data_IF_192695058401
#
_entry.id   IF_192695058401
#
_cell.length_a   1.000
_cell.length_b   1.000
_cell.length_c   1.000
_cell.angle_alpha   90.00
_cell.angle_beta   90.00
_cell.angle_gamma   90.00
#
_symmetry.space_group_name_H-M   'P 1'
#
loop_
_entity.id
_entity.type
_entity.pdbx_description
1 polymer ?
#
# COMPACT_ATOMS: atom_id res chain seq x y z
N UNK A 1 25.26 23.53 -6.59
CA UNK A 1 23.79 23.72 -7.39
C UNK A 1 22.97 23.16 -6.99
N UNK A 2 22.19 24.31 -7.18
CA UNK A 2 20.56 23.78 -6.84
C UNK A 2 19.99 22.92 -7.88
N UNK A 3 19.57 21.71 -7.73
CA UNK A 3 18.56 21.26 -9.28
C UNK A 3 17.46 21.72 -9.67
N UNK A 4 17.01 21.79 -10.71
CA UNK A 4 15.94 22.25 -11.84
C UNK A 4 15.01 21.63 -10.56
N UNK A 5 13.52 22.58 -10.50
CA UNK A 5 12.47 22.10 -9.98
C UNK A 5 11.84 20.81 -11.15
N UNK A 6 11.90 20.78 -12.30
CA UNK A 6 11.54 19.84 -13.14
C UNK A 6 12.76 18.39 -13.06
N UNK A 7 14.03 18.97 -12.30
CA UNK A 7 15.30 17.30 -12.19
C UNK A 7 14.29 16.96 -11.08
N UNK A 8 13.89 17.69 -10.01
CA UNK A 8 13.25 17.03 -8.60
C UNK A 8 12.21 16.35 -8.77
N UNK A 9 11.10 16.79 -9.50
CA UNK A 9 10.01 16.08 -9.89
C UNK A 9 10.06 15.00 -10.85
N UNK A 10 11.06 14.98 -11.56
CA UNK A 10 11.29 13.48 -12.61
C UNK A 10 12.19 12.42 -11.34
N UNK A 11 13.12 13.03 -10.66
CA UNK A 11 13.31 12.33 -9.26
C UNK A 11 12.45 11.59 -8.75
N UNK A 12 11.63 12.43 -7.89
CA UNK A 12 10.69 12.15 -7.06
C UNK A 12 9.36 11.06 -7.50
N UNK A 13 9.22 11.64 -8.77
CA UNK A 13 8.73 9.98 -9.55
C UNK A 13 8.88 8.71 -10.22
N UNK A 14 10.77 8.93 -10.21
CA UNK A 14 11.21 7.73 -10.24
C UNK A 14 11.20 6.89 -9.22
N UNK A 15 11.90 7.89 -7.85
CA UNK A 15 11.77 6.94 -6.72
C UNK A 15 10.45 6.49 -5.93
N UNK A 16 8.85 7.11 -6.34
CA UNK A 16 7.59 6.86 -5.89
C UNK A 16 7.57 5.17 -7.14
N UNK A 17 8.26 5.35 -7.97
CA UNK A 17 8.02 4.02 -8.94
C UNK A 17 8.49 2.92 -8.09
N UNK A 18 9.52 3.44 -7.56
CA UNK A 18 10.83 1.92 -7.09
C UNK A 18 10.01 1.71 -5.63
N UNK A 19 9.76 2.83 -4.95
CA UNK A 19 8.92 2.47 -3.65
C UNK A 19 7.48 1.92 -3.81
N UNK A 20 7.15 1.98 -4.90
CA UNK A 20 6.13 1.33 -5.12
C UNK A 20 5.88 -0.07 -5.83
N UNK A 21 7.18 -0.78 -6.19
CA UNK A 21 7.46 -1.92 -6.52
C UNK A 21 8.14 -2.68 -5.13
N UNK A 22 9.09 -1.75 -4.41
CA UNK A 22 9.51 -2.56 -3.21
C UNK A 22 8.35 -2.68 -2.48
N UNK A 23 7.30 -2.18 -2.26
CA UNK A 23 5.96 -2.51 -1.60
C UNK A 23 5.57 -3.55 -2.04
N UNK A 24 5.28 -3.93 -3.42
CA UNK A 24 4.42 -4.80 -3.66
C UNK A 24 5.76 -6.20 -3.67
N UNK A 25 6.76 -6.27 -3.93
CA UNK A 25 7.46 -7.34 -3.64
C UNK A 25 7.99 -7.63 -1.55
N UNK A 26 8.03 -6.81 -1.20
CA UNK A 26 8.07 -6.69 0.34
C UNK A 26 6.14 -7.08 1.16
N UNK A 27 5.34 -7.41 0.28
CA UNK A 27 4.39 -7.48 0.92
C UNK A 27 3.59 -6.39 1.37
N UNK A 28 4.15 -5.33 2.05
CA UNK A 28 3.93 -4.25 2.08
C UNK A 28 2.07 -4.15 2.64
N UNK A 29 1.53 -3.81 3.76
CA UNK A 29 0.09 -3.42 3.90
C UNK A 29 -0.51 -2.31 3.18
N UNK A 30 -1.35 -2.64 2.43
CA UNK A 30 -2.11 -1.60 1.44
C UNK A 30 -2.79 -0.20 2.04
N UNK A 31 -2.71 -0.18 3.32
CA UNK A 31 -3.41 1.18 4.47
C UNK A 31 -2.15 2.29 4.14
N UNK A 32 -0.57 1.50 4.94
CA UNK A 32 0.16 2.30 4.92
C UNK A 32 0.97 2.68 3.34
N UNK A 33 0.57 1.73 2.59
CA UNK A 33 1.10 2.20 1.03
C UNK A 33 -0.03 3.87 0.69
N UNK A 34 -1.47 3.55 0.60
CA UNK A 34 -1.92 4.56 0.59
C UNK A 34 -2.11 5.98 1.46
N UNK A 35 -1.40 6.10 2.34
CA UNK A 35 -1.51 6.91 3.44
C UNK A 35 0.24 7.58 3.01
N UNK A 36 0.88 7.07 2.62
CA UNK A 36 2.47 7.42 2.16
C UNK A 36 2.23 8.46 0.92
N UNK A 37 1.52 7.58 0.17
CA UNK A 37 1.06 7.83 -1.25
C UNK A 37 0.39 9.31 -1.14
N UNK A 38 -0.70 9.32 -0.15
CA UNK A 38 -1.38 10.61 0.13
C UNK A 38 -0.66 12.11 0.43
N UNK A 39 0.22 11.32 1.38
CA UNK A 39 1.19 12.38 2.59
C UNK A 39 2.46 12.74 1.65
N UNK A 40 2.90 12.42 0.84
CA UNK A 40 4.03 12.97 0.20
C UNK A 40 3.50 13.07 -1.45
N UNK A 41 3.81 14.71 -2.18
CA UNK A 41 3.31 14.76 -3.16
C UNK A 41 4.38 15.51 -3.86
N UNK A 42 5.51 15.91 -3.77
CA UNK A 42 6.85 16.06 -4.59
C UNK A 42 7.61 17.38 -3.77
N UNK A 43 6.98 17.98 -2.58
CA UNK A 43 7.11 19.08 -2.27
C UNK A 43 8.87 18.52 -2.11
N UNK A 44 9.53 19.91 -1.82
CA UNK A 44 10.91 19.39 -1.41
C UNK A 44 11.18 18.80 -0.39
N UNK A 45 10.04 19.36 0.63
CA UNK A 45 10.71 18.40 2.11
C UNK A 45 10.08 17.04 2.19
N UNK A 46 9.30 16.75 1.10
CA UNK A 46 9.36 14.87 1.11
C UNK A 46 10.40 14.49 0.61
N UNK A 47 11.67 14.53 -0.23
CA UNK A 47 12.81 14.02 -0.05
C UNK A 47 13.38 13.26 1.06
N UNK A 48 13.29 13.57 2.21
CA UNK A 48 13.67 12.79 2.96
C UNK A 48 12.76 11.49 3.24
N UNK A 49 11.40 11.96 3.47
CA UNK A 49 10.81 10.67 3.41
C UNK A 49 10.48 9.78 2.14
N UNK A 50 10.67 10.21 1.46
CA UNK A 50 11.35 9.01 0.01
C UNK A 50 12.32 8.33 0.11
N UNK A 51 13.72 8.70 0.62
CA UNK A 51 14.53 8.39 0.50
C UNK A 51 14.99 7.20 1.88
N UNK A 52 13.94 7.62 3.39
CA UNK A 52 13.83 7.25 3.79
C UNK A 52 12.91 5.82 3.87
N UNK A 53 11.79 5.58 3.33
CA UNK A 53 11.17 4.36 3.19
C UNK A 53 11.79 3.53 1.42
N UNK A 54 12.42 4.55 0.94
CA UNK A 54 13.77 3.52 0.07
C UNK A 54 14.42 2.82 0.89
N UNK A 55 15.37 3.45 1.66
CA UNK A 55 16.72 2.73 2.26
C UNK A 55 15.42 1.18 3.36
N UNK A 56 14.39 1.63 4.29
CA UNK A 56 13.67 0.79 4.66
C UNK A 56 13.31 -0.72 4.18
N UNK A 57 12.32 -0.17 2.80
CA UNK A 57 12.55 -1.12 1.90
C UNK A 57 13.33 -2.24 1.14
N UNK A 58 14.54 -1.00 0.88
CA UNK A 58 15.34 -2.26 0.49
C UNK A 58 15.79 -2.72 1.21
N UNK A 59 16.20 -2.36 2.76
CA UNK A 59 16.63 -3.34 3.85
C UNK A 59 16.03 -4.88 3.75
N UNK A 60 14.45 -4.61 3.71
CA UNK A 60 13.24 -5.51 3.93
C UNK A 60 13.53 -5.88 2.59
N UNK A 61 13.41 -6.31 1.30
CA UNK A 61 13.95 -6.59 0.19
C UNK A 61 15.07 -7.52 0.50
N UNK A 62 16.05 -7.20 0.87
CA UNK A 62 17.37 -7.84 1.21
C UNK A 62 17.12 -9.12 2.29
N UNK A 63 16.51 -8.61 3.02
CA UNK A 63 16.09 -9.39 4.56
C UNK A 63 15.37 -10.84 3.94
N UNK A 64 14.39 -9.99 3.48
CA UNK A 64 13.68 -11.26 2.57
C UNK A 64 14.51 -12.42 1.27
N UNK A 65 15.10 -11.87 0.49
CA UNK A 65 15.78 -12.74 -0.35
C UNK A 65 17.10 -13.93 0.53
N UNK A 66 18.04 -12.99 2.00
CA UNK A 66 18.37 -13.68 2.72
C UNK A 66 17.46 -14.94 2.99
N UNK A 67 16.50 -14.55 3.80
CA UNK A 67 15.82 -15.96 4.42
C UNK A 67 15.35 -16.63 3.50
N UNK A 68 15.31 -16.17 2.06
CA UNK A 68 14.96 -17.34 0.93
C UNK A 68 16.03 -18.00 0.78
N UNK A 69 17.29 -17.85 1.03
CA UNK A 69 18.49 -18.51 0.32
C UNK A 69 18.98 -19.13 1.47
N UNK A 70 18.20 -19.57 2.58
CA UNK A 70 18.90 -19.67 4.10
C UNK A 70 18.28 -21.10 3.92
N UNK A 71 19.37 -22.26 4.28
CA UNK A 71 18.66 -23.64 3.93
C UNK A 71 17.80 -23.44 5.31
N UNK A 72 16.73 -24.91 5.20
CA UNK A 72 16.02 -25.43 6.29
C UNK A 72 16.58 -25.23 7.38
N UNK A 73 17.54 -26.31 7.48
CA UNK A 73 18.26 -26.11 8.41
C UNK A 73 18.72 -25.75 9.86
N UNK A 74 19.62 -24.56 8.92
CA UNK A 74 19.63 -22.99 10.44
C UNK A 74 18.59 -22.19 10.46
N UNK A 75 17.22 -22.64 10.03
CA UNK A 75 16.36 -21.62 10.20
C UNK A 75 15.32 -22.15 11.74
N UNK A 76 15.93 -21.95 12.71
CA UNK A 76 15.40 -22.14 14.06
C UNK A 76 14.12 -21.23 14.44
N UNK A 77 13.14 -21.45 14.86
CA UNK A 77 11.73 -21.27 14.68
C UNK A 77 11.42 -19.59 14.74
N UNK A 78 11.13 -18.93 13.61
CA UNK A 78 10.53 -19.30 12.09
C UNK A 78 10.60 -18.48 11.06
N UNK A 79 11.38 -18.10 10.09
CA UNK A 79 11.28 -17.62 8.70
C UNK A 79 10.19 -18.00 8.32
N UNK A 80 9.34 -19.47 8.23
CA UNK A 80 7.91 -19.58 7.40
C UNK A 80 7.17 -18.19 8.32
N UNK A 81 7.37 -18.33 9.61
CA UNK A 81 6.11 -17.27 10.20
C UNK A 81 6.16 -16.19 9.83
N UNK A 82 7.15 -15.32 9.90
CA UNK A 82 7.42 -13.87 9.15
C UNK A 82 6.53 -13.54 8.01
N UNK A 83 7.12 -14.53 7.20
CA UNK A 83 5.88 -14.53 5.32
C UNK A 83 4.76 -15.06 5.93
N UNK A 84 4.60 -16.02 6.59
CA UNK A 84 3.06 -16.72 6.95
C UNK A 84 2.17 -15.52 7.78
N UNK A 85 2.86 -14.46 8.83
CA UNK A 85 2.27 -13.37 9.44
C UNK A 85 2.16 -12.45 8.59
N UNK A 86 2.62 -11.83 7.71
CA UNK A 86 2.38 -11.09 6.60
C UNK A 86 1.49 -11.17 5.35
N UNK A 87 1.36 -12.43 4.99
CA UNK A 87 -0.07 -12.96 4.37
C UNK A 87 -0.97 -12.74 5.18
N UNK A 88 -0.79 -13.07 6.14
CA UNK A 88 -1.95 -13.34 7.52
C UNK A 88 -2.78 -11.63 7.45
N UNK A 89 -1.74 -10.83 7.84
CA UNK A 89 -2.00 -9.31 7.97
C UNK A 89 -2.57 -8.87 6.29
N UNK A 90 -2.28 -9.27 5.13
CA UNK A 90 -2.88 -8.90 4.50
C UNK A 90 -4.31 -9.25 3.96
N UNK A 91 -4.21 -10.80 4.58
CA UNK A 91 -5.74 -11.08 4.29
C UNK A 91 -6.59 -10.42 5.45
N UNK A 92 -6.16 -9.86 6.19
CA UNK A 92 -6.74 -9.62 7.58
C UNK A 92 -7.40 -8.02 6.97
N UNK A 93 -6.45 -7.34 6.12
CA UNK A 93 -6.67 -6.08 5.85
C UNK A 93 -7.21 -5.71 4.70
N UNK A 94 -7.36 -7.31 3.72
CA UNK A 94 -8.31 -6.89 2.89
C UNK A 94 -9.62 -7.29 3.46
N UNK A 95 -10.03 -7.67 4.63
CA UNK A 95 -11.57 -8.00 5.04
C UNK A 95 -12.22 -6.79 5.83
N UNK A 96 -10.94 -5.96 6.31
CA UNK A 96 -10.96 -5.12 7.23
C UNK A 96 -11.79 -3.81 5.95
N UNK A 97 -10.67 -3.74 4.79
CA UNK A 97 -11.00 -3.24 3.15
C UNK A 97 -12.35 -3.77 2.84
N UNK A 98 -13.21 -4.34 2.95
CA UNK A 98 -14.19 -5.09 2.23
C UNK A 98 -15.32 -4.61 3.18
N UNK A 99 -15.37 -4.60 4.71
CA UNK A 99 -15.99 -3.62 5.51
C UNK A 99 -16.23 -2.53 5.59
N UNK A 100 -14.90 -2.01 5.46
CA UNK A 100 -15.57 -0.49 5.35
C UNK A 100 -16.02 0.18 3.88
N UNK A 101 -15.62 -0.45 2.44
CA UNK A 101 -16.30 -0.62 1.59
C UNK A 101 -18.38 -0.67 1.97
N UNK A 102 -18.89 -1.11 2.68
CA UNK A 102 -20.24 -1.31 2.75
C UNK A 102 -20.05 -0.18 4.14
N UNK A 103 -19.39 0.45 4.67
CA UNK A 103 -19.84 1.45 5.84
C UNK A 103 -19.30 2.91 5.09
N UNK A 104 -18.55 3.21 4.21
CA UNK A 104 -17.96 4.59 3.36
C UNK A 104 -18.43 4.74 2.69
N UNK A 105 -19.18 3.81 1.69
CA UNK A 105 -19.72 4.15 0.10
C UNK A 105 -21.35 4.27 0.30
N UNK A 106 -22.17 4.85 -0.45
CA UNK A 106 -23.60 4.35 -0.76
C UNK A 106 -23.40 3.20 -1.73
N UNK A 107 -24.73 3.16 -1.71
CA UNK A 107 -24.94 2.04 -3.18
C UNK A 107 -24.39 2.04 -4.41
N UNK A 108 -25.26 3.35 -4.51
CA UNK A 108 -24.65 3.98 -6.31
C UNK A 108 -22.95 4.00 -6.46
N UNK A 109 -22.47 4.68 -5.50
CA UNK A 109 -21.05 4.78 -5.23
C UNK A 109 -20.31 3.42 -5.46
N UNK A 110 -20.95 2.57 -4.83
CA UNK A 110 -20.30 0.73 -4.46
C UNK A 110 -20.75 0.00 -5.93
N UNK A 111 -21.74 0.72 -6.82
CA UNK A 111 -22.20 -0.39 -7.99
C UNK A 111 -20.95 0.04 -9.18
N UNK A 112 -21.33 1.60 -8.90
CA UNK A 112 -20.15 2.50 -10.23
C UNK A 112 -18.43 1.89 -10.07
N UNK A 113 -18.23 2.27 -8.55
CA UNK A 113 -16.71 1.71 -8.24
C UNK A 113 -16.73 0.04 -9.17
N UNK A 114 -17.68 -1.22 -8.53
CA UNK A 114 -17.56 -2.32 -8.93
C UNK A 114 -17.05 -2.44 -10.62
N UNK A 115 -18.21 -1.47 -11.16
CA UNK A 115 -18.60 -1.37 -12.77
C UNK A 115 -17.01 -0.99 -13.23
N UNK A 116 -16.38 0.54 -12.82
CA UNK A 116 -14.91 0.68 -13.00
C UNK A 116 -13.95 -0.31 -12.91
N UNK A 117 -13.97 -1.16 -11.35
CA UNK A 117 -12.84 -2.00 -11.24
C UNK A 117 -12.96 -3.65 -12.08
N UNK A 118 -14.20 -4.07 -12.79
CA UNK A 118 -14.22 -5.15 -13.35
C UNK A 118 -15.20 -5.64 -12.23
N UNK A 119 -15.48 -6.12 -11.18
CA UNK A 119 -16.40 -6.59 -10.49
C UNK A 119 -17.24 -6.94 -10.72
N UNK A 120 -17.62 -8.29 -11.50
CA UNK A 120 -19.02 -8.96 -11.76
C UNK A 120 -19.91 -8.88 -10.58
N UNK A 121 -21.25 -9.12 -10.98
CA UNK A 121 -22.17 -9.28 -10.05
C UNK A 121 -22.29 -10.54 -8.84
N UNK A 122 -22.54 -10.83 -8.05
CA UNK A 122 -22.56 -12.10 -6.99
C UNK A 122 -22.71 -12.91 -7.98
N UNK A 123 -22.30 -14.39 -8.04
CA UNK A 123 -22.60 -15.41 -8.74
C UNK A 123 -22.29 -16.95 -7.38
N UNK A 124 -23.22 -17.84 -7.33
CA UNK A 124 -22.99 -19.05 -6.38
C UNK A 124 -21.64 -19.36 -6.67
N UNK A 125 -21.34 -19.83 -5.39
CA UNK A 125 -19.67 -19.57 -4.85
C UNK A 125 -18.86 -19.18 -5.28
N UNK A 126 -19.01 -17.74 -5.69
CA UNK A 126 -17.53 -16.73 -5.76
C UNK A 126 -18.01 -15.58 -3.90
N UNK A 127 -16.70 -15.38 -3.79
CA UNK A 127 -16.42 -14.15 -2.63
C UNK A 127 -17.43 -12.88 -3.28
N UNK A 128 -17.68 -12.38 -1.86
CA UNK A 128 -18.90 -11.13 -2.19
C UNK A 128 -17.91 -9.96 -3.12
N UNK A 129 -18.69 -9.02 -3.56
CA UNK A 129 -18.36 -7.87 -4.67
C UNK A 129 -17.35 -7.41 -3.95
N UNK A 130 -17.74 -7.18 -2.17
CA UNK A 130 -16.54 -6.35 -1.55
C UNK A 130 -14.91 -6.58 -1.43
N UNK A 131 -15.41 -8.01 -1.37
CA UNK A 131 -13.85 -8.72 -1.16
C UNK A 131 -12.97 -8.81 -2.38
N UNK A 132 -13.90 -8.78 -3.48
CA UNK A 132 -13.24 -8.89 -4.50
C UNK A 132 -12.27 -7.72 -5.54
N UNK A 133 -12.97 -6.68 -5.03
CA UNK A 133 -12.60 -5.07 -4.91
C UNK A 133 -11.34 -5.29 -4.46
N UNK A 134 -11.71 -5.69 -2.96
CA UNK A 134 -10.20 -5.90 -2.21
C UNK A 134 -9.46 -6.42 -2.76
N UNK A 135 -9.39 -7.67 -3.34
CA UNK A 135 -8.63 -8.25 -4.02
C UNK A 135 -7.36 -7.65 -4.97
N UNK A 136 -8.36 -6.37 -5.92
CA UNK A 136 -8.24 -5.80 -7.12
C UNK A 136 -6.81 -4.80 -6.49
N UNK A 137 -7.39 -3.87 -5.73
CA UNK A 137 -6.63 -2.64 -4.91
C UNK A 137 -5.32 -3.29 -5.14
N UNK A 138 -4.07 -2.24 -5.33
CA UNK A 138 -2.37 -2.35 -5.29
C UNK A 138 -1.96 -3.67 -6.08
N UNK A 139 -2.88 -4.24 -6.82
CA UNK A 139 -2.16 -5.16 -7.75
C UNK A 139 -1.28 -5.12 -8.84
N UNK A 140 -1.39 -4.24 -9.37
CA UNK A 140 -0.75 -3.87 -10.75
C UNK A 140 0.35 -2.63 -10.17
N UNK A 141 1.35 -2.80 -9.72
CA UNK A 141 2.54 -2.19 -9.61
C UNK A 141 3.43 -1.33 -10.48
N UNK A 142 3.28 -1.24 -11.62
CA UNK A 142 3.80 -0.82 -12.79
C UNK A 142 2.60 0.35 -13.05
N UNK A 143 1.60 -0.07 -13.10
CA UNK A 143 0.48 1.01 -13.66
C UNK A 143 0.25 2.14 -12.56
N UNK A 144 0.77 2.82 -12.76
CA UNK A 144 0.60 4.26 -12.10
C UNK A 144 -0.82 4.60 -11.82
N UNK A 145 -1.16 4.63 -12.87
CA UNK A 145 -2.73 5.36 -12.52
C UNK A 145 -4.21 4.05 -12.02
N UNK A 146 -3.36 2.67 -12.19
CA UNK A 146 -4.11 1.86 -11.11
C UNK A 146 -3.61 2.25 -9.80
N UNK A 147 -2.47 2.37 -9.54
CA UNK A 147 -1.93 2.49 -7.94
C UNK A 147 -2.21 3.97 -7.49
N UNK A 148 -2.48 5.17 -8.33
CA UNK A 148 -3.36 6.11 -7.74
C UNK A 148 -4.63 5.86 -7.16
N UNK A 149 -5.26 5.00 -7.97
CA UNK A 149 -6.69 5.26 -7.87
C UNK A 149 -6.74 4.12 -6.49
N UNK A 150 -6.00 3.22 -6.38
CA UNK A 150 -6.06 2.02 -5.83
C UNK A 150 -5.55 2.98 -4.18
N UNK A 151 -5.00 4.21 -4.15
CA UNK A 151 -4.62 4.57 -2.98
C UNK A 151 -5.78 5.90 -2.40
N UNK A 152 -6.71 6.31 -3.48
CA UNK A 152 -7.80 7.10 -3.45
C UNK A 152 -9.37 6.42 -2.86
N UNK A 153 -9.05 5.19 -3.39
CA UNK A 153 -10.19 4.15 -3.28
C UNK A 153 -10.20 3.80 -1.56
N UNK A 154 -8.40 3.17 -0.98
CA UNK A 154 -7.66 3.16 0.17
C UNK A 154 -8.21 4.49 1.07
N UNK A 155 -7.97 5.58 0.99
CA UNK A 155 -7.77 7.00 1.57
C UNK A 155 -9.38 7.17 1.92
N UNK A 156 -10.69 6.62 1.19
CA UNK A 156 -11.67 6.72 1.44
C UNK A 156 -12.85 5.82 2.19
N UNK A 157 -11.59 4.76 2.28
CA UNK A 157 -12.24 3.69 3.01
C UNK A 157 -11.94 3.66 4.18
N UNK A 158 -10.81 3.85 4.63
CA UNK A 158 -9.98 4.40 5.79
C UNK A 158 -10.60 5.97 6.66
N UNK A 159 -10.86 6.90 5.47
CA UNK A 159 -11.23 8.14 5.96
C UNK A 159 -10.03 9.17 6.15
N UNK A 160 -8.85 9.00 5.28
CA UNK A 160 -7.46 9.89 6.36
C UNK A 160 -8.08 11.25 5.82
N UNK A 161 -9.18 11.67 5.59
CA UNK A 161 -9.62 13.10 4.99
C UNK A 161 -10.78 13.42 6.16
N UNK A 162 -11.42 12.66 6.26
CA UNK A 162 -12.57 13.05 6.79
C UNK A 162 -13.00 13.48 8.37
N UNK A 163 -12.04 13.32 9.74
CA UNK A 163 -11.73 13.83 10.70
C UNK A 163 -11.60 15.05 11.05
N UNK A 164 -11.16 15.88 9.86
CA UNK A 164 -10.94 17.42 10.30
C UNK A 164 -9.43 17.63 10.63
N UNK A 165 -8.76 16.92 11.41
CA UNK A 165 -7.85 16.58 11.54
C UNK A 165 -7.15 15.60 10.16
N UNK A 166 -6.37 16.82 9.40
CA UNK A 166 -5.27 16.47 7.78
C UNK A 166 -4.42 15.48 8.78
N UNK A 167 -4.44 14.08 8.44
CA UNK A 167 -2.99 13.34 8.56
C UNK A 167 -1.81 14.11 8.48
N UNK A 168 -1.47 14.79 9.84
CA UNK A 168 -0.34 15.69 9.54
C UNK A 168 1.26 14.71 9.44
N UNK A 169 2.18 15.23 8.41
CA UNK A 169 3.27 14.63 7.86
C UNK A 169 4.12 13.99 9.55
N UNK A 170 3.79 15.25 10.61
CA UNK A 170 3.59 14.84 11.87
C UNK A 170 3.24 13.54 12.59
N UNK A 171 2.11 13.61 12.57
CA UNK A 171 1.49 11.79 12.62
C UNK A 171 2.06 10.62 11.84
N UNK A 172 2.76 10.80 11.05
CA UNK A 172 3.34 9.49 10.16
C UNK A 172 4.59 8.89 10.45
N UNK A 173 5.48 10.23 11.07
CA UNK A 173 6.78 10.32 11.81
C UNK A 173 6.89 9.38 12.40
N UNK A 174 5.38 9.58 13.67
CA UNK A 174 5.10 8.33 14.66
C UNK A 174 5.51 6.75 14.33
N UNK A 175 4.77 6.05 13.30
CA UNK A 175 4.20 5.32 12.70
C UNK A 175 5.44 4.63 12.00
N UNK A 176 6.81 4.77 11.82
CA UNK A 176 8.00 4.53 10.95
C UNK A 176 8.58 3.39 11.79
N UNK A 177 8.09 3.45 13.62
CA UNK A 177 8.63 2.74 14.32
C UNK A 177 8.21 1.33 14.96
N UNK A 178 7.18 1.14 13.75
CA UNK A 178 6.79 -0.32 14.17
C UNK A 178 6.91 -1.00 12.63
N UNK A 179 7.84 -2.11 13.33
CA UNK A 179 8.31 -3.20 12.51
C UNK A 179 7.08 -3.60 11.45
N UNK A 180 6.49 -3.86 10.54
CA UNK A 180 5.23 -4.09 10.07
C UNK A 180 4.15 -3.45 9.92
#
# INVERSE_FOLDING_TARGET
>A
MKPSPAKLQLVFEDQRKQIVMLWHLCHVSRVPRAQFYFLFKGDPSDQIYMEVELRRLTWLEQHLADLGNASPALLGDDPASFVSSSIRALKQEREYLAKRVSIKLSAEEREMLYLKWNVPPEGKGKPKRRLRLGNKLWTDPLEMPHIKESAEIVAKLVGFGDSGENASKEMFELNFFSPL
#
